data_IF_107243773087
#
_entry.id   IF_107243773087
#
_cell.length_a   1.000
_cell.length_b   1.000
_cell.length_c   1.000
_cell.angle_alpha   90.00
_cell.angle_beta   90.00
_cell.angle_gamma   90.00
#
_symmetry.space_group_name_H-M   'P 1'
#
loop_
_entity.id
_entity.type
_entity.pdbx_description
1 polymer ?
#
# COMPACT_ATOMS: atom_id res chain seq x y z
N UNK A 1 -8.15 29.73 39.42
CA UNK A 1 -8.18 30.05 41.41
C UNK A 1 -9.79 31.06 41.29
N UNK A 2 -10.33 30.00 42.19
CA UNK A 2 -11.42 30.51 42.85
C UNK A 2 -12.17 29.69 43.55
N UNK A 3 -11.51 29.76 45.53
CA UNK A 3 -11.68 29.53 46.72
C UNK A 3 -13.28 29.61 47.01
N UNK A 4 -13.74 28.52 47.31
CA UNK A 4 -15.08 28.65 48.55
C UNK A 4 -15.16 28.22 49.52
N UNK A 5 -14.73 28.68 50.76
CA UNK A 5 -14.08 28.21 52.10
C UNK A 5 -15.67 27.99 52.94
N UNK A 6 -15.72 27.24 54.25
CA UNK A 6 -16.57 27.14 55.46
C UNK A 6 -18.18 26.88 55.61
N UNK A 7 -18.49 26.13 56.32
CA UNK A 7 -18.07 26.05 57.77
C UNK A 7 -19.35 25.28 58.63
N UNK A 8 -18.87 24.41 59.65
CA UNK A 8 -19.34 24.02 61.00
C UNK A 8 -21.03 23.32 60.31
N UNK A 9 -20.78 21.99 61.35
CA UNK A 9 -21.63 21.68 62.41
C UNK A 9 -21.52 20.21 63.00
N UNK A 10 -21.23 20.12 64.13
CA UNK A 10 -21.12 18.66 64.83
C UNK A 10 -22.61 18.32 65.52
N UNK A 11 -22.52 16.98 65.70
CA UNK A 11 -23.31 16.32 66.35
C UNK A 11 -22.71 14.99 66.70
N UNK A 12 -22.81 14.89 68.39
CA UNK A 12 -21.74 14.10 68.75
C UNK A 12 -22.65 12.78 69.65
N UNK A 13 -21.98 11.58 69.93
CA UNK A 13 -22.78 10.83 70.50
C UNK A 13 -23.65 9.47 70.04
N UNK A 14 -23.36 7.89 70.31
CA UNK A 14 -24.25 7.16 70.75
C UNK A 14 -23.65 6.02 70.08
N UNK A 15 -22.73 5.10 71.32
CA UNK A 15 -22.34 3.81 71.19
C UNK A 15 -23.31 2.69 71.13
N UNK A 16 -23.36 1.56 70.25
CA UNK A 16 -24.02 0.25 70.81
C UNK A 16 -23.54 -0.65 69.83
N UNK A 17 -22.55 -1.18 70.54
CA UNK A 17 -22.09 -2.82 70.71
C UNK A 17 -23.04 -3.61 70.01
N UNK A 18 -22.89 -4.32 68.78
CA UNK A 18 -23.44 -4.96 68.52
C UNK A 18 -22.58 -6.10 68.14
N UNK A 19 -22.38 -7.78 68.63
CA UNK A 19 -21.10 -8.33 69.07
C UNK A 19 -22.13 -9.45 67.38
N UNK A 20 -21.19 -8.86 66.75
CA UNK A 20 -20.68 -9.70 65.35
C UNK A 20 -20.33 -11.26 65.72
N UNK A 21 -20.95 -12.10 65.84
CA UNK A 21 -19.89 -13.32 65.21
C UNK A 21 -18.72 -13.31 64.51
N UNK A 22 -17.73 -13.96 64.30
CA UNK A 22 -17.20 -14.01 63.06
C UNK A 22 -18.11 -15.38 62.06
N UNK A 23 -18.49 -14.01 61.22
CA UNK A 23 -18.96 -15.14 60.03
C UNK A 23 -17.58 -15.12 59.40
N UNK A 24 -17.15 -16.35 59.32
CA UNK A 24 -15.57 -16.92 58.81
C UNK A 24 -15.80 -16.28 57.46
N UNK A 25 -14.77 -15.44 56.66
CA UNK A 25 -14.68 -15.14 55.75
C UNK A 25 -14.49 -16.43 54.70
N UNK A 26 -15.39 -16.69 54.34
CA UNK A 26 -15.28 -17.32 53.00
C UNK A 26 -14.35 -16.33 52.54
N UNK A 27 -13.01 -16.36 52.25
CA UNK A 27 -12.45 -16.13 51.02
C UNK A 27 -12.62 -17.04 49.89
N UNK A 28 -13.39 -17.12 49.60
CA UNK A 28 -13.79 -17.16 47.50
C UNK A 28 -12.56 -16.71 47.13
N UNK A 29 -11.22 -17.37 47.29
CA UNK A 29 -10.14 -17.59 46.58
C UNK A 29 -10.53 -17.38 45.16
N UNK A 30 -10.66 -16.49 44.81
CA UNK A 30 -10.45 -15.79 43.04
C UNK A 30 -9.41 -16.80 42.75
N UNK A 31 -10.16 -17.73 41.90
CA UNK A 31 -9.26 -18.89 41.21
C UNK A 31 -8.68 -18.11 40.33
N UNK A 32 -7.29 -17.67 40.61
CA UNK A 32 -6.27 -17.04 39.71
C UNK A 32 -6.31 -18.00 38.42
N UNK A 33 -6.93 -17.16 37.01
CA UNK A 33 -6.99 -18.04 35.74
C UNK A 33 -5.44 -18.02 35.60
N UNK A 34 -4.54 -19.07 35.43
CA UNK A 34 -3.17 -19.29 34.97
C UNK A 34 -3.38 -18.47 33.19
N UNK A 35 -2.76 -17.01 33.53
CA UNK A 35 -2.52 -16.44 31.85
C UNK A 35 -1.16 -16.10 31.73
N UNK A 36 -0.61 -17.24 31.76
CA UNK A 36 1.15 -17.55 31.38
C UNK A 36 1.07 -18.02 29.70
N UNK A 37 2.09 -16.72 29.36
CA UNK A 37 2.56 -17.26 27.95
C UNK A 37 2.56 -18.71 27.74
N UNK A 38 2.55 -19.01 26.74
CA UNK A 38 2.39 -20.96 26.48
C UNK A 38 1.55 -21.58 26.67
N UNK A 39 0.48 -20.75 28.01
CA UNK A 39 -0.66 -21.58 28.23
C UNK A 39 -2.17 -21.85 27.25
N UNK A 40 -2.79 -23.25 26.85
CA UNK A 40 -3.02 -23.53 26.16
C UNK A 40 -4.62 -22.92 27.06
N UNK A 41 -5.40 -22.37 25.74
CA UNK A 41 -6.86 -21.68 26.29
C UNK A 41 -7.56 -22.63 25.76
N UNK A 42 -9.26 -23.04 26.18
CA UNK A 42 -10.28 -23.94 25.65
C UNK A 42 -11.43 -22.82 25.44
N UNK A 43 -12.11 -22.92 24.71
CA UNK A 43 -13.29 -22.97 24.57
C UNK A 43 -14.53 -23.23 25.77
N UNK A 44 -15.47 -23.06 24.95
CA UNK A 44 -16.76 -23.40 25.52
C UNK A 44 -17.36 -24.80 25.31
N UNK A 45 -16.66 -25.51 24.87
CA UNK A 45 -17.03 -26.90 24.24
C UNK A 45 -16.14 -27.71 24.87
N UNK A 46 -15.00 -27.30 25.43
CA UNK A 46 -13.85 -27.49 25.79
C UNK A 46 -12.98 -28.16 25.10
N UNK A 47 -13.22 -27.74 23.72
CA UNK A 47 -11.99 -27.53 22.74
C UNK A 47 -10.50 -26.49 22.42
N UNK A 48 -10.02 -27.29 22.33
CA UNK A 48 -8.20 -26.13 22.15
C UNK A 48 -8.56 -25.30 21.45
N UNK A 49 -8.80 -23.63 21.70
CA UNK A 49 -9.22 -22.82 20.72
C UNK A 49 -7.66 -21.96 20.51
N UNK A 50 -6.58 -22.18 21.40
CA UNK A 50 -5.51 -21.66 21.17
C UNK A 50 -4.23 -21.46 22.07
N UNK A 51 -2.76 -20.66 22.17
CA UNK A 51 -1.98 -20.54 23.14
C UNK A 51 -1.75 -19.19 23.42
N UNK A 52 -1.90 -18.67 24.86
CA UNK A 52 -1.14 -17.35 24.87
C UNK A 52 -0.51 -17.28 24.59
N UNK A 53 0.36 -16.34 23.64
CA UNK A 53 1.25 -15.72 22.64
C UNK A 53 1.73 -14.39 24.07
N UNK A 54 0.89 -13.66 24.55
CA UNK A 54 1.59 -12.73 25.21
C UNK A 54 0.61 -12.15 26.24
N UNK A 55 0.96 -12.07 27.96
CA UNK A 55 -0.22 -11.50 28.70
C UNK A 55 0.51 -9.87 29.20
N UNK A 56 -0.49 -9.38 28.54
CA UNK A 56 0.56 -7.48 29.23
C UNK A 56 -1.02 -7.19 29.60
N UNK A 57 -1.06 -7.15 31.53
CA UNK A 57 -2.08 -6.50 32.68
C UNK A 57 -3.34 -7.20 32.07
N UNK A 58 -3.93 -5.98 31.61
CA UNK A 58 -5.86 -6.54 31.50
C UNK A 58 -5.93 -7.08 30.34
N UNK A 59 -5.21 -7.45 29.12
CA UNK A 59 -5.14 -7.48 27.77
C UNK A 59 -4.33 -9.24 27.62
N UNK A 60 -4.71 -9.82 27.17
CA UNK A 60 -4.31 -11.12 27.08
C UNK A 60 -4.40 -11.72 25.10
N UNK A 61 -3.11 -11.69 24.82
CA UNK A 61 -3.27 -11.92 23.03
C UNK A 61 -3.17 -13.87 22.98
N UNK A 62 -4.25 -13.72 22.44
CA UNK A 62 -4.19 -15.94 22.10
C UNK A 62 -4.03 -15.84 20.63
N UNK A 63 -2.87 -16.51 20.02
CA UNK A 63 -2.89 -16.89 18.76
C UNK A 63 -3.98 -18.64 18.58
N UNK A 64 -4.44 -18.46 17.83
CA UNK A 64 -5.65 -18.96 17.78
C UNK A 64 -4.84 -20.46 16.08
N UNK A 65 -4.21 -20.33 16.57
CA UNK A 65 -3.26 -20.94 15.05
C UNK A 65 -3.68 -20.35 13.55
N UNK A 66 -2.77 -20.80 12.53
CA UNK A 66 -3.06 -20.12 11.47
C UNK A 66 -2.45 -19.16 11.07
N UNK A 67 -1.85 -18.21 11.85
CA UNK A 67 -1.20 -16.77 12.15
C UNK A 67 -2.36 -15.65 12.10
N UNK A 68 -3.41 -16.42 13.05
CA UNK A 68 -4.43 -15.49 13.50
C UNK A 68 -4.22 -14.98 15.19
N UNK A 69 -4.43 -14.26 15.83
CA UNK A 69 -4.44 -13.78 16.85
C UNK A 69 -5.09 -12.97 17.64
N UNK A 70 -6.15 -12.98 18.52
CA UNK A 70 -7.34 -12.30 19.33
C UNK A 70 -6.85 -11.61 20.47
N UNK A 71 -6.78 -10.45 20.54
CA UNK A 71 -6.45 -9.27 22.13
C UNK A 71 -8.21 -9.82 23.30
N UNK A 72 -7.86 -10.53 23.62
CA UNK A 72 -9.18 -10.86 24.65
C UNK A 72 -8.60 -10.43 26.29
N UNK A 73 -9.58 -9.34 27.22
CA UNK A 73 -9.27 -8.84 28.24
C UNK A 73 -9.41 -9.87 29.27
N UNK A 74 -8.72 -10.15 30.25
CA UNK A 74 -8.32 -10.60 30.90
C UNK A 74 -9.56 -11.62 31.87
N UNK A 75 -10.69 -11.21 31.55
CA UNK A 75 -11.87 -10.48 32.60
C UNK A 75 -13.12 -11.96 31.79
N UNK A 76 -12.70 -11.70 30.34
CA UNK A 76 -13.19 -12.41 29.86
C UNK A 76 -13.01 -14.46 30.04
N UNK A 77 -11.64 -14.68 30.43
CA UNK A 77 -11.24 -15.33 30.91
C UNK A 77 -11.73 -16.73 32.06
N UNK A 78 -12.49 -17.68 32.48
CA UNK A 78 -13.12 -18.21 33.10
C UNK A 78 -11.97 -19.31 33.27
N UNK A 79 -12.37 -20.16 34.41
CA UNK A 79 -11.22 -21.22 35.09
C UNK A 79 -12.27 -22.77 34.87
N UNK A 80 -11.78 -23.49 34.08
CA UNK A 80 -12.00 -24.95 33.69
C UNK A 80 -11.32 -25.93 34.65
N UNK A 81 -11.33 -26.82 34.89
CA UNK A 81 -10.38 -28.36 35.12
C UNK A 81 -9.07 -28.50 34.11
N UNK A 82 -9.67 -28.23 32.76
CA UNK A 82 -8.30 -27.99 32.09
C UNK A 82 -7.68 -27.28 31.61
N UNK A 83 -7.93 -25.75 32.32
CA UNK A 83 -7.32 -24.89 32.16
C UNK A 83 -8.07 -23.50 31.48
N UNK A 84 -7.31 -22.51 31.30
CA UNK A 84 -8.44 -20.86 31.12
C UNK A 84 -9.15 -21.49 30.27
N UNK A 85 -10.55 -20.99 30.14
CA UNK A 85 -11.52 -21.00 29.26
C UNK A 85 -12.13 -19.83 28.68
N UNK A 86 -12.72 -19.57 27.88
CA UNK A 86 -13.29 -18.44 27.28
C UNK A 86 -15.05 -18.73 26.73
N UNK A 87 -15.91 -18.14 27.01
CA UNK A 87 -17.31 -18.08 27.14
C UNK A 87 -17.59 -18.24 25.50
N UNK A 88 -17.07 -18.47 24.19
CA UNK A 88 -17.28 -18.47 23.31
C UNK A 88 -16.46 -20.06 22.46
N UNK A 89 -17.05 -19.91 21.64
CA UNK A 89 -16.76 -21.17 20.82
C UNK A 89 -15.62 -20.88 19.81
N UNK A 90 -14.61 -21.97 19.27
CA UNK A 90 -13.25 -21.79 18.54
C UNK A 90 -14.10 -21.24 16.98
N UNK A 91 -15.08 -21.68 16.72
CA UNK A 91 -15.70 -20.93 15.42
C UNK A 91 -16.22 -19.17 15.54
N UNK A 92 -16.63 -19.06 16.58
CA UNK A 92 -17.00 -17.90 17.00
C UNK A 92 -16.08 -16.96 16.99
N UNK A 93 -14.93 -17.56 17.79
CA UNK A 93 -13.72 -16.17 17.63
C UNK A 93 -13.25 -16.45 16.17
N UNK A 94 -12.94 -17.18 15.70
CA UNK A 94 -12.73 -17.07 14.16
C UNK A 94 -13.25 -16.36 13.36
N UNK A 95 -14.43 -16.48 13.57
CA UNK A 95 -15.69 -15.60 12.56
C UNK A 95 -15.36 -14.40 13.31
N UNK A 96 -15.92 -13.77 14.57
CA UNK A 96 -15.18 -12.54 15.15
C UNK A 96 -14.16 -11.87 14.35
N UNK A 97 -13.04 -12.76 14.23
CA UNK A 97 -11.63 -12.00 13.60
C UNK A 97 -11.55 -12.03 11.98
N UNK A 98 -11.93 -13.26 11.76
CA UNK A 98 -12.74 -12.54 10.32
C UNK A 98 -13.57 -11.66 10.01
N UNK A 99 -14.40 -11.43 10.87
CA UNK A 99 -15.59 -9.94 10.34
C UNK A 99 -14.43 -8.88 10.88
N UNK A 100 -13.79 -8.70 11.75
CA UNK A 100 -12.89 -7.94 12.49
C UNK A 100 -12.01 -7.55 11.04
N UNK A 101 -11.47 -8.55 10.25
CA UNK A 101 -10.35 -8.29 9.29
C UNK A 101 -11.04 -7.72 8.22
N UNK A 102 -12.37 -8.26 7.58
CA UNK A 102 -12.85 -7.79 6.64
C UNK A 102 -13.66 -6.66 6.81
N UNK A 103 -13.90 -6.03 8.21
CA UNK A 103 -14.70 -4.46 8.64
C UNK A 103 -13.33 -3.88 8.43
N UNK A 104 -11.51 -4.14 8.66
CA UNK A 104 -10.91 -3.67 8.63
C UNK A 104 -10.64 -3.16 7.36
N UNK A 105 -10.12 -4.23 6.14
CA UNK A 105 -10.73 -4.44 5.05
C UNK A 105 -11.36 -3.29 4.16
N UNK A 106 -12.82 -3.60 4.39
CA UNK A 106 -13.93 -2.21 3.63
C UNK A 106 -13.54 -0.75 3.94
N UNK A 107 -13.15 -0.71 5.63
CA UNK A 107 -12.23 0.80 5.75
C UNK A 107 -11.60 1.36 5.29
N UNK A 108 -10.30 -0.07 4.93
CA UNK A 108 -9.19 0.64 3.94
C UNK A 108 -9.93 0.52 2.87
N UNK A 109 -10.59 0.09 1.99
CA UNK A 109 -11.52 -0.27 0.91
C UNK A 109 -12.01 1.55 0.42
N UNK A 110 -13.01 1.57 1.71
CA UNK A 110 -14.07 2.92 1.29
C UNK A 110 -12.98 3.93 1.50
N UNK A 111 -11.51 3.87 2.07
CA UNK A 111 -10.31 5.34 2.46
C UNK A 111 -10.05 5.32 0.82
N UNK A 112 -9.44 3.97 0.42
CA UNK A 112 -8.95 4.30 -0.52
C UNK A 112 -9.42 3.99 -1.92
N UNK A 113 -9.93 5.44 -2.17
CA UNK A 113 -10.71 6.20 -3.15
C UNK A 113 -10.00 7.28 -4.12
N UNK A 114 -9.65 7.52 -5.37
CA UNK A 114 -9.25 8.14 -5.68
C UNK A 114 -9.74 9.64 -5.33
N UNK A 115 -8.28 10.82 -5.27
CA UNK A 115 -8.32 11.70 -4.91
C UNK A 115 -8.27 11.78 -3.12
N UNK A 116 -7.99 10.78 -2.72
CA UNK A 116 -7.67 10.08 -1.04
C UNK A 116 -5.94 11.09 -0.40
N UNK A 117 -6.47 11.43 0.29
CA UNK A 117 -5.11 11.66 0.91
C UNK A 117 -4.08 10.64 1.79
N UNK A 118 -3.09 9.95 1.44
CA UNK A 118 -2.31 9.11 2.17
C UNK A 118 -1.26 9.77 2.62
N UNK A 119 -1.31 9.72 4.14
CA UNK A 119 -0.37 9.75 5.19
C UNK A 119 1.02 9.04 5.69
N UNK A 120 1.80 9.65 6.06
CA UNK A 120 2.84 8.81 6.81
C UNK A 120 2.47 7.61 7.86
N UNK A 121 3.41 7.07 8.17
CA UNK A 121 3.04 5.86 9.39
C UNK A 121 2.37 6.44 10.31
N UNK A 122 2.96 7.80 10.89
CA UNK A 122 2.64 8.43 11.90
C UNK A 122 1.55 9.83 12.05
N UNK A 123 0.83 9.60 10.35
CA UNK A 123 -0.27 10.53 10.63
C UNK A 123 -0.07 11.83 10.49
N UNK A 124 0.75 12.66 10.64
CA UNK A 124 1.59 13.30 10.61
C UNK A 124 2.03 14.88 9.29
N UNK A 125 2.46 13.47 8.32
CA UNK A 125 2.26 14.31 6.76
C UNK A 125 1.58 13.42 5.85
N UNK A 126 1.38 14.43 4.89
CA UNK A 126 0.85 13.84 3.83
C UNK A 126 1.66 13.61 2.56
N UNK A 127 1.94 12.44 2.36
CA UNK A 127 2.88 11.79 1.49
C UNK A 127 2.10 12.26 0.23
N UNK A 128 1.10 12.18 -0.39
CA UNK A 128 0.38 12.20 -2.10
C UNK A 128 -0.96 11.93 -1.82
N UNK A 129 -1.70 11.94 -3.17
CA UNK A 129 -3.17 11.53 -2.89
C UNK A 129 -3.00 9.87 -4.11
N UNK A 130 -4.33 9.37 -3.70
CA UNK A 130 -4.31 8.01 -4.36
C UNK A 130 -5.37 8.55 -5.92
N UNK A 131 -3.99 8.13 -7.44
CA UNK A 131 -4.10 8.03 -8.34
C UNK A 131 -5.09 7.53 -9.11
N UNK A 132 -4.94 6.03 -8.67
CA UNK A 132 -5.52 5.10 -8.95
C UNK A 132 -5.64 3.87 -7.91
N UNK A 133 -6.57 3.35 -7.16
CA UNK A 133 -6.58 2.21 -6.26
C UNK A 133 -7.30 1.19 -7.16
N UNK A 134 -6.39 -0.12 -7.54
CA UNK A 134 -6.72 -1.48 -8.00
C UNK A 134 -6.73 -2.41 -6.98
N UNK A 135 -6.83 -3.63 -7.39
CA UNK A 135 -6.52 -4.63 -6.30
C UNK A 135 -5.54 -5.39 -6.30
N UNK A 136 -4.27 -5.17 -7.25
CA UNK A 136 -2.90 -5.42 -7.44
C UNK A 136 -2.33 -4.33 -6.90
N UNK A 137 -2.44 -3.07 -7.04
CA UNK A 137 -1.98 -2.19 -6.01
C UNK A 137 -2.70 -0.85 -6.41
N UNK A 138 -2.12 0.57 -5.17
CA UNK A 138 -2.37 1.09 -5.49
C UNK A 138 -1.32 2.77 -5.88
N UNK A 139 -1.57 3.11 -7.16
CA UNK A 139 -1.09 4.75 -7.44
C UNK A 139 -1.49 5.87 -6.87
N UNK A 140 -0.30 6.36 -6.34
CA UNK A 140 -0.08 7.85 -5.57
C UNK A 140 0.54 8.73 -6.70
N UNK A 141 -0.32 9.95 -6.38
CA UNK A 141 0.42 11.05 -6.70
C UNK A 141 1.20 11.78 -5.85
N UNK A 142 2.53 12.06 -6.14
CA UNK A 142 2.92 12.80 -4.86
C UNK A 142 3.74 14.42 -5.63
N UNK A 143 4.35 15.03 -5.23
CA UNK A 143 4.84 16.06 -5.44
C UNK A 143 6.28 16.13 -6.31
N UNK A 144 6.50 14.57 -6.12
CA UNK A 144 7.95 14.02 -6.89
C UNK A 144 7.74 13.51 -7.90
N UNK A 145 6.31 12.45 -8.48
CA UNK A 145 5.94 11.38 -9.02
C UNK A 145 5.12 10.43 -8.84
N UNK A 146 4.44 9.77 -10.03
CA UNK A 146 3.85 9.25 -9.36
C UNK A 146 4.18 7.49 -9.02
N UNK A 147 3.89 7.49 -7.63
CA UNK A 147 4.49 6.04 -7.38
C UNK A 147 3.50 4.38 -7.21
N UNK A 148 4.16 3.29 -7.40
CA UNK A 148 2.90 2.26 -7.31
C UNK A 148 3.22 1.55 -6.18
N UNK A 149 2.75 1.83 -5.04
CA UNK A 149 2.42 0.95 -3.80
C UNK A 149 1.43 -0.48 -3.13
N UNK A 150 1.69 -1.11 -2.98
CA UNK A 150 0.59 -1.95 -2.41
C UNK A 150 0.14 -2.25 -2.26
N UNK A 151 -1.39 -2.96 -1.77
CA UNK A 151 -2.32 -2.45 -1.04
C UNK A 151 -2.06 -2.93 0.31
N UNK A 152 -1.11 -3.76 0.75
CA UNK A 152 -1.14 -3.63 2.26
C UNK A 152 0.05 -3.38 2.87
N UNK A 153 0.62 -2.32 2.23
CA UNK A 153 1.35 -1.23 3.03
C UNK A 153 0.58 0.46 3.11
N UNK A 154 -0.77 0.04 3.36
CA UNK A 154 -2.08 0.94 3.54
C UNK A 154 -2.78 0.52 4.75
N UNK A 155 -2.97 1.42 5.67
CA UNK A 155 -4.09 1.08 6.65
C UNK A 155 -4.62 2.38 6.94
N UNK A 156 -6.23 2.48 7.73
CA UNK A 156 -6.51 3.45 8.33
C UNK A 156 -6.05 3.96 9.63
N UNK A 157 -5.55 4.31 9.81
CA UNK A 157 -4.94 5.52 11.59
C UNK A 157 -6.06 6.28 12.07
N UNK A 158 -5.81 6.85 12.65
CA UNK A 158 -7.05 7.91 13.13
C UNK A 158 -6.80 9.19 12.80
N UNK A 159 -6.18 9.96 12.17
CA UNK A 159 -5.88 10.75 10.90
C UNK A 159 -6.40 10.78 9.75
N UNK A 160 -6.78 8.92 9.67
CA UNK A 160 -7.39 8.71 7.96
C UNK A 160 -6.18 7.70 7.67
N UNK A 161 -6.57 7.71 5.75
CA UNK A 161 -5.75 6.46 5.35
C UNK A 161 -3.70 6.83 5.48
N UNK A 162 -3.23 5.61 5.89
CA UNK A 162 -1.62 6.02 6.41
C UNK A 162 -0.95 5.18 5.48
N UNK A 163 0.01 5.25 5.08
CA UNK A 163 1.09 3.84 4.45
C UNK A 163 2.25 3.23 5.96
N UNK A 164 2.24 2.09 5.49
CA UNK A 164 3.70 1.83 6.63
C UNK A 164 4.81 2.44 6.78
N UNK A 165 4.86 3.62 5.67
CA UNK A 165 6.76 4.47 5.27
C UNK A 165 6.60 5.62 6.17
N UNK A 166 7.66 5.89 6.56
CA UNK A 166 8.06 7.47 7.34
C UNK A 166 7.73 8.36 5.92
N UNK A 167 7.63 9.66 6.65
CA UNK A 167 8.01 10.49 5.30
C UNK A 167 9.29 10.60 5.10
N UNK A 168 10.28 10.20 5.62
CA UNK A 168 11.52 10.61 5.64
C UNK A 168 12.12 9.14 4.27
N UNK A 169 11.38 7.59 4.95
CA UNK A 169 11.69 6.79 3.79
C UNK A 169 11.25 6.71 2.38
N UNK A 170 10.13 7.47 2.64
CA UNK A 170 9.41 7.26 1.40
C UNK A 170 10.14 9.00 0.92
N UNK A 171 10.47 9.81 1.55
CA UNK A 171 11.52 10.92 0.34
C UNK A 171 12.60 10.32 0.03
N UNK A 172 13.60 9.48 1.04
CA UNK A 172 14.47 8.65 0.75
C UNK A 172 14.47 8.08 -0.72
N UNK A 173 13.38 7.32 -0.67
CA UNK A 173 12.99 6.27 -2.11
C UNK A 173 13.04 7.26 -2.97
N UNK A 174 12.08 8.30 -2.61
CA UNK A 174 11.89 8.94 -4.43
C UNK A 174 13.32 9.98 -4.74
N UNK A 175 14.04 10.28 -3.70
CA UNK A 175 15.29 10.91 -4.02
C UNK A 175 16.07 10.31 -4.67
N UNK A 176 16.46 8.75 -4.54
CA UNK A 176 17.00 7.62 -5.12
C UNK A 176 16.79 7.19 -5.92
N UNK A 177 15.19 7.34 -6.74
CA UNK A 177 14.97 7.27 -8.07
C UNK A 177 15.09 8.93 -9.08
N UNK A 178 15.00 9.78 -7.81
CA UNK A 178 15.07 11.13 -9.13
C UNK A 178 16.71 11.17 -9.31
N UNK A 179 17.40 10.67 -8.59
CA UNK A 179 18.78 11.06 -8.47
C UNK A 179 19.58 9.74 -9.76
N UNK A 180 18.70 8.63 -9.50
CA UNK A 180 19.42 7.67 -10.46
C UNK A 180 18.61 8.02 -12.09
N UNK A 181 17.58 8.76 -11.98
CA UNK A 181 17.06 9.20 -13.07
C UNK A 181 17.82 10.03 -13.86
N UNK A 182 18.29 11.48 -12.87
CA UNK A 182 19.31 12.09 -13.42
C UNK A 182 20.31 11.81 -13.78
N UNK A 183 21.16 10.95 -13.32
CA UNK A 183 21.95 10.29 -13.90
C UNK A 183 22.14 9.23 -15.30
N UNK A 184 21.06 8.95 -15.40
CA UNK A 184 20.92 8.23 -16.47
C UNK A 184 20.90 9.29 -17.69
N UNK A 185 20.06 10.16 -17.35
CA UNK A 185 19.42 11.62 -18.49
C UNK A 185 21.20 12.22 -18.41
N UNK A 186 21.59 12.34 -17.50
CA UNK A 186 23.13 12.99 -17.95
C UNK A 186 23.83 11.57 -18.51
N UNK A 187 24.03 10.65 -18.24
CA UNK A 187 24.83 9.43 -18.92
C UNK A 187 24.12 9.65 -20.33
N UNK A 188 22.96 9.50 -20.73
CA UNK A 188 22.19 9.82 -22.05
C UNK A 188 22.78 10.97 -23.02
N UNK A 189 22.67 12.29 -22.24
CA UNK A 189 23.11 13.74 -22.57
C UNK A 189 24.80 13.24 -23.17
N UNK A 190 25.69 12.56 -22.22
CA UNK A 190 27.26 12.23 -22.51
C UNK A 190 27.21 11.68 -24.11
N UNK A 191 26.57 10.47 -24.04
CA UNK A 191 26.65 9.62 -25.38
C UNK A 191 25.72 10.10 -26.45
N UNK A 192 24.78 11.35 -26.15
CA UNK A 192 23.72 11.87 -27.46
C UNK A 192 25.03 12.75 -28.75
N UNK A 193 26.23 12.31 -28.86
CA UNK A 193 26.83 12.70 -29.50
C UNK A 193 26.35 12.58 -31.15
N UNK A 194 27.02 13.40 -32.09
CA UNK A 194 26.99 13.16 -33.91
C UNK A 194 27.08 12.25 -34.01
N UNK A 195 26.61 11.36 -35.13
CA UNK A 195 27.17 9.91 -35.17
C UNK A 195 27.22 8.75 -34.22
N UNK A 196 26.61 8.38 -32.61
CA UNK A 196 26.62 7.75 -31.95
C UNK A 196 25.35 6.69 -32.35
N UNK A 197 25.52 5.48 -32.22
CA UNK A 197 25.02 4.12 -32.41
C UNK A 197 23.59 4.05 -31.50
N UNK A 198 22.62 4.32 -32.11
CA UNK A 198 21.05 4.55 -30.82
C UNK A 198 20.46 2.99 -31.11
N UNK A 199 20.57 2.28 -30.31
CA UNK A 199 20.14 0.65 -29.99
C UNK A 199 18.54 0.48 -30.07
N UNK A 200 17.65 -0.19 -30.19
CA UNK A 200 16.64 -0.55 -29.44
C UNK A 200 16.51 -0.72 -28.33
N UNK A 201 15.59 -0.82 -27.07
CA UNK A 201 15.16 -1.11 -25.65
C UNK A 201 16.24 -2.35 -25.57
N UNK A 202 15.74 -3.86 -26.68
CA UNK A 202 16.56 -4.71 -26.15
C UNK A 202 18.25 -4.90 -26.27
N UNK A 203 18.65 -3.74 -27.12
CA UNK A 203 20.39 -3.42 -27.16
C UNK A 203 20.34 -4.75 -28.56
N UNK A 204 19.81 -4.88 -29.13
CA UNK A 204 20.04 -6.14 -29.96
C UNK A 204 20.72 -5.19 -31.43
N UNK A 205 19.56 -4.92 -31.97
CA UNK A 205 19.55 -4.02 -32.78
C UNK A 205 20.09 -2.56 -33.14
N UNK A 206 20.39 -2.07 -33.76
CA UNK A 206 21.15 -0.24 -34.18
C UNK A 206 19.99 -0.01 -35.19
N UNK A 207 19.09 0.76 -34.24
CA UNK A 207 17.66 1.57 -35.02
C UNK A 207 18.23 2.59 -35.72
N UNK A 208 19.43 3.61 -35.36
CA UNK A 208 19.94 4.27 -36.15
C UNK A 208 21.04 5.14 -35.60
N UNK A 209 21.60 6.41 -36.50
CA UNK A 209 22.79 7.36 -35.83
C UNK A 209 22.44 8.51 -35.31
N UNK A 210 22.56 9.40 -34.53
CA UNK A 210 22.27 10.34 -34.07
C UNK A 210 22.88 11.81 -34.98
N UNK A 211 21.81 12.24 -35.61
CA UNK A 211 22.38 13.56 -36.57
C UNK A 211 22.93 14.78 -35.61
N UNK A 212 21.31 15.16 -34.64
CA UNK A 212 21.28 16.29 -33.92
C UNK A 212 21.06 16.19 -32.30
N UNK A 213 21.70 16.57 -31.15
CA UNK A 213 20.27 16.35 -29.87
C UNK A 213 20.65 17.44 -29.28
N UNK A 214 19.50 18.04 -29.04
CA UNK A 214 19.40 18.97 -28.27
C UNK A 214 18.58 18.89 -26.80
N UNK A 215 18.54 19.83 -25.60
CA UNK A 215 17.72 19.16 -24.30
C UNK A 215 15.93 18.90 -24.36
N UNK A 216 15.64 19.00 -25.60
CA UNK A 216 13.97 18.85 -25.73
C UNK A 216 14.27 17.47 -26.45
N UNK A 217 14.99 17.30 -27.93
CA UNK A 217 14.86 16.80 -28.88
C UNK A 217 16.04 15.97 -29.28
N UNK A 218 16.21 14.58 -29.97
CA UNK A 218 17.17 13.99 -30.52
C UNK A 218 16.62 13.54 -32.00
N UNK A 219 17.28 13.95 -33.21
CA UNK A 219 17.34 13.96 -34.19
C UNK A 219 17.94 12.41 -34.79
N UNK A 220 17.40 11.45 -35.06
CA UNK A 220 18.05 10.16 -35.16
C UNK A 220 18.06 9.56 -36.60
N UNK A 221 18.86 9.37 -37.41
CA UNK A 221 19.10 8.93 -39.14
C UNK A 221 19.25 8.07 -38.82
N UNK A 222 17.93 6.42 -39.66
CA UNK A 222 17.81 5.51 -39.68
C UNK A 222 18.90 4.72 -40.80
N UNK A 223 18.80 3.59 -40.77
CA UNK A 223 19.77 2.73 -41.72
C UNK A 223 19.16 3.04 -43.13
N UNK A 224 17.55 3.44 -43.29
CA UNK A 224 17.09 3.98 -44.85
C UNK A 224 17.62 5.20 -44.92
N UNK A 225 18.28 6.26 -44.49
CA UNK A 225 18.47 7.20 -44.71
C UNK A 225 17.22 8.59 -44.00
N UNK A 226 16.26 8.04 -43.61
CA UNK A 226 15.22 8.81 -42.72
C UNK A 226 15.26 9.32 -41.32
N UNK A 227 15.16 10.83 -41.66
CA UNK A 227 15.54 11.50 -40.06
C UNK A 227 14.27 11.77 -39.65
N UNK A 228 14.09 10.80 -37.82
CA UNK A 228 13.36 10.80 -37.04
C UNK A 228 13.45 11.57 -36.07
N UNK A 229 12.39 12.42 -35.81
CA UNK A 229 12.77 13.31 -34.34
C UNK A 229 12.17 12.84 -33.35
N UNK A 230 13.19 12.39 -32.45
CA UNK A 230 12.51 11.69 -31.10
C UNK A 230 12.24 12.82 -29.72
N UNK A 231 11.35 12.71 -28.74
CA UNK A 231 11.74 13.59 -27.45
C UNK A 231 13.14 12.78 -27.35
N UNK A 232 13.80 13.33 -26.46
CA UNK A 232 14.87 13.47 -25.41
C UNK A 232 14.61 12.19 -24.71
N UNK A 233 13.26 12.55 -23.97
CA UNK A 233 12.95 11.20 -22.79
C UNK A 233 12.78 9.91 -23.18
N UNK A 234 12.47 9.96 -24.54
CA UNK A 234 12.57 8.40 -25.17
C UNK A 234 13.75 7.54 -25.19
N UNK A 235 15.08 8.23 -25.03
CA UNK A 235 16.54 7.55 -24.57
C UNK A 235 16.93 7.33 -23.14
N UNK A 236 17.23 5.87 -23.54
CA UNK A 236 18.00 5.39 -22.05
C UNK A 236 19.38 5.09 -22.55
N UNK A 237 20.06 4.66 -20.90
CA UNK A 237 21.00 4.28 -21.04
C UNK A 237 20.87 2.63 -20.98
N UNK A 238 21.90 1.86 -22.01
CA UNK A 238 21.52 0.31 -21.75
C UNK A 238 22.63 -0.29 -21.23
N UNK A 239 23.04 -1.60 -20.76
CA UNK A 239 24.38 -2.15 -20.93
C UNK A 239 25.12 -2.11 -22.19
N UNK A 240 24.93 -2.37 -23.70
CA UNK A 240 25.09 -2.05 -24.67
C UNK A 240 25.30 -0.96 -24.92
N UNK A 241 24.85 0.36 -24.15
CA UNK A 241 25.21 1.88 -24.71
C UNK A 241 23.45 2.75 -24.98
N UNK A 242 24.04 3.49 -25.94
CA UNK A 242 22.55 4.64 -25.87
C UNK A 242 21.53 3.51 -26.39
N UNK A 243 20.05 3.28 -25.83
CA UNK A 243 19.28 2.87 -26.83
C UNK A 243 18.21 3.52 -26.37
N UNK A 244 16.47 3.25 -27.58
CA UNK A 244 15.40 4.15 -27.75
C UNK A 244 14.43 3.17 -27.00
N UNK A 245 13.69 3.82 -25.95
CA UNK A 245 13.20 3.22 -25.22
C UNK A 245 11.49 2.82 -25.99
N UNK A 246 11.90 2.56 -27.21
CA UNK A 246 11.37 2.02 -28.13
C UNK A 246 11.49 0.56 -28.45
N UNK A 247 11.03 -0.66 -29.23
CA UNK A 247 11.28 -2.00 -29.96
C UNK A 247 11.15 -1.56 -31.42
N UNK A 248 11.62 -2.07 -31.78
CA UNK A 248 12.29 -1.85 -33.21
C UNK A 248 11.37 -1.94 -33.99
N UNK A 249 9.98 -2.70 -33.70
CA UNK A 249 8.54 -2.45 -34.38
C UNK A 249 8.10 -1.33 -34.28
N UNK A 250 8.34 -0.66 -33.02
CA UNK A 250 7.53 0.70 -32.69
C UNK A 250 8.34 1.94 -33.49
N UNK A 251 9.37 1.96 -33.03
CA UNK A 251 10.90 2.87 -33.82
C UNK A 251 10.20 2.72 -35.93
N UNK A 252 10.17 1.88 -36.50
CA UNK A 252 9.77 1.16 -37.23
C UNK A 252 8.44 2.29 -38.11
N UNK A 253 6.94 2.06 -36.90
CA UNK A 253 5.52 2.81 -37.25
C UNK A 253 6.00 3.88 -36.66
N UNK A 254 6.96 4.39 -36.00
CA UNK A 254 6.98 6.38 -35.63
C UNK A 254 7.26 6.86 -37.22
N UNK A 255 9.23 5.96 -37.64
CA UNK A 255 9.16 6.29 -39.01
C UNK A 255 8.21 6.29 -39.77
N UNK A 256 7.55 5.50 -40.30
CA UNK A 256 6.56 5.50 -41.07
C UNK A 256 5.77 6.47 -40.56
N UNK A 257 5.13 6.76 -39.78
CA UNK A 257 4.43 7.96 -39.43
C UNK A 257 4.79 9.35 -40.01
N UNK A 258 6.35 9.60 -39.30
CA UNK A 258 6.86 10.61 -39.83
C UNK A 258 7.27 11.05 -41.15
N UNK A 259 7.62 9.98 -41.51
CA UNK A 259 7.78 9.88 -43.71
C UNK A 259 6.72 10.28 -44.79
N UNK A 260 5.25 9.84 -43.67
CA UNK A 260 4.03 9.68 -44.49
C UNK A 260 4.16 8.50 -45.36
N UNK A 261 5.02 7.55 -44.92
CA UNK A 261 4.67 6.00 -46.06
C UNK A 261 4.01 5.04 -44.91
N UNK A 262 3.11 4.43 -45.59
CA UNK A 262 1.69 3.76 -44.75
C UNK A 262 2.78 2.43 -44.11
N UNK A 263 2.57 2.57 -43.10
CA UNK A 263 3.23 1.41 -42.05
C UNK A 263 2.56 0.15 -42.92
N UNK A 264 3.16 -1.07 -43.03
CA UNK A 264 2.97 -2.28 -43.35
C UNK A 264 1.41 -2.87 -42.33
N UNK A 265 0.80 -2.64 -43.15
CA UNK A 265 -0.59 -3.07 -42.56
C UNK A 265 -0.43 -4.95 -42.30
N UNK A 266 -0.48 -5.22 -41.22
CA UNK A 266 -0.95 -6.67 -40.95
C UNK A 266 -2.21 -6.38 -42.20
N UNK A 267 -2.08 -7.50 -43.13
CA UNK A 267 -2.97 -8.46 -43.98
C UNK A 267 -4.67 -8.12 -43.18
N UNK A 268 -5.51 -7.33 -43.51
CA UNK A 268 -6.84 -7.85 -43.32
C UNK A 268 -7.78 -7.32 -44.89
N UNK A 269 -7.27 -8.26 -45.55
CA UNK A 269 -8.45 -8.24 -47.22
C UNK A 269 -9.76 -7.48 -46.57
N UNK A 270 -9.23 -6.55 -47.57
CA UNK A 270 -10.60 -5.49 -48.01
C UNK A 270 -12.49 -6.63 -48.01
N UNK A 271 -12.72 -6.39 -47.88
CA UNK A 271 -14.16 -5.96 -48.91
C UNK A 271 -14.89 -4.60 -48.58
N UNK A 272 -15.20 -3.90 -49.80
CA UNK A 272 -15.67 -2.46 -49.88
C UNK A 272 -17.00 -2.51 -50.19
N UNK A 273 -17.97 -1.36 -49.58
CA UNK A 273 -19.40 -1.21 -50.13
C UNK A 273 -19.37 0.16 -50.20
N UNK A 274 -18.84 1.29 -50.82
CA UNK A 274 -19.41 2.53 -50.91
C UNK A 274 -20.50 2.92 -51.12
N UNK A 275 -21.36 4.00 -50.79
CA UNK A 275 -22.04 4.94 -51.63
C UNK A 275 -21.85 6.61 -51.67
N UNK A 276 -21.42 6.68 -53.12
CA UNK A 276 -20.68 7.91 -54.34
C UNK A 276 -21.80 9.12 -53.42
N UNK A 277 -20.85 10.16 -53.61
CA UNK A 277 -21.74 11.55 -53.81
C UNK A 277 -22.13 12.01 -55.07
N UNK A 278 -23.51 12.23 -54.74
CA UNK A 278 -24.46 13.01 -56.00
C UNK A 278 -23.90 14.42 -56.23
N UNK A 279 -23.49 14.41 -57.29
CA UNK A 279 -23.26 15.50 -57.74
C UNK A 279 -24.42 16.34 -58.74
N UNK A 280 -24.76 17.73 -59.04
CA UNK A 280 -25.67 17.86 -59.16
C UNK A 280 -25.59 18.73 -60.48
N UNK A 281 -26.35 18.96 -62.13
CA UNK A 281 -26.89 20.29 -62.56
C UNK A 281 -27.86 19.93 -63.47
N UNK A 282 -29.11 20.51 -64.21
CA UNK A 282 -30.26 20.91 -64.87
C UNK A 282 -31.35 20.65 -64.41
#
# INVERSE_FOLDING_TARGET
>A
MRKFAGLIATLSLGSAALVAAPATAQDAAAATVDLSVGTKVFDSAGAELGTISSAQGANVVVDLGEGKQVTLPSNAFGKLEQGPTIGATKAQVVAAVDQAAAGSDAKLTAALQPGADVRSANGTAILGKVKLAAADGVVLTTPTGDVKLPRNAFFVGQAGLATSFTADQFAAAMAEVNTAAAANDAAVATALVPGADVRSLKGAAVLGKVKSASAATVVVTTAAGDDVSLPRSAFLMSPAGLAAAYTAEQFASAVAQATGAPAPQADATADAATPAPDKPAS
#
